data_IF_138222879893
#
_entry.id   IF_138222879893
#
_cell.length_a   1.000
_cell.length_b   1.000
_cell.length_c   1.000
_cell.angle_alpha   90.00
_cell.angle_beta   90.00
_cell.angle_gamma   90.00
#
_symmetry.space_group_name_H-M   'P 1'
#
loop_
_entity.id
_entity.type
_entity.pdbx_description
1 polymer ?
#
# COMPACT_ATOMS: atom_id res chain seq x y z
N UNK A 1 -6.71 -4.75 -8.89
CA UNK A 1 -6.06 -3.07 -8.25
C UNK A 1 -6.07 -3.44 -6.81
N UNK A 2 -4.47 -3.20 -6.57
CA UNK A 2 -4.04 -2.78 -5.00
C UNK A 2 -4.85 -0.97 -4.32
N UNK A 3 -4.62 -1.14 -3.58
CA UNK A 3 -5.18 0.05 -3.00
C UNK A 3 -3.91 0.36 -2.50
N UNK A 4 -3.21 1.62 -3.02
CA UNK A 4 -1.98 2.25 -2.35
C UNK A 4 -1.89 3.04 -1.09
N UNK A 5 -1.13 3.11 -0.28
CA UNK A 5 -1.21 3.86 0.97
C UNK A 5 -1.49 5.20 0.75
N UNK A 6 -0.97 6.17 -1.10
CA UNK A 6 -1.43 7.59 -1.27
C UNK A 6 -3.00 7.35 -0.99
N UNK A 7 -3.99 6.30 -1.75
CA UNK A 7 -5.51 6.50 -2.02
C UNK A 7 -6.05 6.27 -0.83
N UNK A 8 -5.41 5.60 -0.07
CA UNK A 8 -6.17 5.53 1.23
C UNK A 8 -6.30 6.93 2.06
N UNK A 9 -4.95 7.11 1.74
CA UNK A 9 -4.75 8.83 2.70
C UNK A 9 -6.11 9.67 1.72
N UNK A 10 -6.13 9.81 0.93
CA UNK A 10 -6.91 10.47 -0.09
C UNK A 10 -8.48 10.45 0.20
N UNK A 11 -8.64 9.43 0.17
CA UNK A 11 -10.22 8.67 0.77
C UNK A 11 -10.48 9.07 2.24
N UNK A 12 -8.90 9.07 3.54
CA UNK A 12 -9.51 9.38 4.41
C UNK A 12 -9.79 10.82 4.80
N UNK A 13 -8.91 11.39 4.23
CA UNK A 13 -9.14 12.92 3.94
C UNK A 13 -10.57 13.52 3.35
N UNK A 14 -11.22 13.28 2.44
CA UNK A 14 -12.22 12.87 1.76
C UNK A 14 -13.59 13.10 2.96
N UNK A 15 -13.41 11.69 3.55
CA UNK A 15 -14.28 11.68 4.60
C UNK A 15 -14.27 12.42 5.93
N UNK A 16 -13.26 13.07 6.26
CA UNK A 16 -13.13 14.09 7.29
C UNK A 16 -13.73 15.26 6.23
N UNK A 17 -13.37 15.78 5.05
CA UNK A 17 -14.07 17.10 5.06
C UNK A 17 -15.34 16.92 4.66
N UNK A 18 -16.07 15.21 4.49
CA UNK A 18 -17.24 15.22 4.17
C UNK A 18 -18.00 15.68 5.67
N UNK A 19 -17.46 14.48 7.02
CA UNK A 19 -17.77 14.58 8.07
C UNK A 19 -17.92 16.17 8.55
N UNK A 20 -17.03 17.00 8.35
CA UNK A 20 -16.65 18.47 8.27
C UNK A 20 -18.36 19.26 8.26
N UNK A 21 -18.74 18.97 6.81
CA UNK A 21 -19.58 19.60 6.01
C UNK A 21 -21.25 18.95 6.32
N UNK A 22 -21.29 18.14 6.87
CA UNK A 22 -22.19 16.72 6.89
C UNK A 22 -23.62 17.47 8.28
N UNK A 23 -24.52 17.96 8.03
CA UNK A 23 -25.48 18.83 8.76
C UNK A 23 -26.10 17.85 10.05
N UNK A 24 -26.40 16.41 9.58
CA UNK A 24 -26.71 15.03 9.85
C UNK A 24 -25.83 14.30 10.97
N UNK A 25 -26.24 14.45 12.32
CA UNK A 25 -25.11 13.62 13.05
C UNK A 25 -24.93 12.20 13.05
N UNK A 26 -26.19 11.29 12.50
CA UNK A 26 -25.77 10.32 11.71
C UNK A 26 -24.90 10.19 10.65
N UNK A 27 -24.89 10.63 9.87
CA UNK A 27 -24.50 11.18 8.58
C UNK A 27 -22.86 11.31 8.84
N UNK A 28 -22.55 12.10 9.98
CA UNK A 28 -21.44 12.63 10.39
C UNK A 28 -20.70 11.39 10.78
N UNK A 29 -20.86 10.65 11.40
CA UNK A 29 -20.64 9.66 12.40
C UNK A 29 -20.27 8.39 11.20
N UNK A 30 -21.24 8.38 10.44
CA UNK A 30 -20.63 7.24 9.04
C UNK A 30 -19.39 7.41 8.60
N UNK A 31 -19.25 9.41 8.52
CA UNK A 31 -18.17 9.51 7.63
C UNK A 31 -16.99 9.74 8.39
N UNK A 32 -16.67 10.11 9.49
CA UNK A 32 -15.76 9.45 10.67
C UNK A 32 -15.27 8.21 11.01
N UNK A 33 -16.34 7.42 10.76
CA UNK A 33 -15.93 5.94 10.76
C UNK A 33 -15.42 5.03 9.84
N UNK A 34 -15.87 5.86 8.71
CA UNK A 34 -15.07 5.89 7.46
C UNK A 34 -13.98 6.11 6.82
N UNK A 35 -13.63 7.77 7.67
CA UNK A 35 -12.25 8.31 7.64
C UNK A 35 -11.28 6.97 8.84
N UNK A 36 -11.46 6.90 9.70
CA UNK A 36 -10.92 5.62 10.72
C UNK A 36 -10.92 4.35 10.21
N UNK A 37 -11.78 3.72 9.60
CA UNK A 37 -11.24 2.30 8.71
C UNK A 37 -10.12 2.94 6.91
N UNK A 38 -10.47 4.16 6.44
CA UNK A 38 -9.27 4.53 5.51
C UNK A 38 -7.81 4.80 6.25
N UNK A 39 -8.10 5.32 7.35
CA UNK A 39 -6.40 5.62 8.06
C UNK A 39 -5.78 4.30 8.79
N UNK A 40 -7.00 3.17 9.06
CA UNK A 40 -5.77 1.79 9.19
C UNK A 40 -5.69 1.22 8.04
N UNK A 41 -6.19 1.09 6.80
CA UNK A 41 -5.84 0.76 5.68
C UNK A 41 -4.54 1.63 4.76
N UNK A 42 -4.31 2.49 4.90
CA UNK A 42 -3.12 3.33 5.18
C UNK A 42 -1.98 2.23 5.87
N UNK A 43 -2.11 1.87 6.49
CA UNK A 43 -0.95 0.95 7.54
C UNK A 43 -1.15 -0.45 6.94
N UNK A 44 -2.21 -0.01 6.91
CA UNK A 44 -1.93 -2.23 6.14
C UNK A 44 -0.96 -2.16 4.59
N UNK A 45 -1.78 -0.90 4.35
CA UNK A 45 -1.01 -0.78 2.50
C UNK A 45 0.60 -0.68 3.01
N UNK A 46 0.52 -0.01 3.51
CA UNK A 46 2.37 0.33 3.63
C UNK A 46 2.74 -0.75 3.95
N UNK A 47 2.00 -1.65 5.00
CA UNK A 47 2.90 -3.36 5.47
C UNK A 47 3.35 -4.01 4.07
N UNK A 48 2.09 -4.33 3.30
CA UNK A 48 1.44 -4.55 1.91
C UNK A 48 3.23 -3.95 0.91
N UNK A 49 3.21 -2.74 0.80
CA UNK A 49 4.38 -2.20 0.29
C UNK A 49 5.73 -2.46 0.31
N UNK A 50 6.17 -2.42 1.79
CA UNK A 50 7.16 -3.15 2.24
C UNK A 50 7.78 -4.65 2.38
N UNK A 51 6.77 -5.50 2.22
CA UNK A 51 6.83 -6.61 2.16
C UNK A 51 6.96 -7.05 0.64
N UNK A 52 6.25 -5.93 -0.46
CA UNK A 52 6.68 -6.63 -1.69
C UNK A 52 8.16 -6.04 -2.00
N UNK A 53 8.34 -4.85 -1.88
CA UNK A 53 9.65 -4.67 -2.18
C UNK A 53 10.51 -5.18 -1.54
N UNK A 54 10.88 -6.21 -0.10
CA UNK A 54 11.87 -6.99 0.25
C UNK A 54 11.47 -8.48 -1.16
N UNK A 55 10.75 -9.03 -1.55
CA UNK A 55 10.33 -10.03 -1.90
C UNK A 55 10.69 -9.60 -3.64
N UNK A 56 10.15 -8.64 -4.05
CA UNK A 56 11.36 -8.12 -5.29
C UNK A 56 12.73 -7.75 -5.52
N UNK A 57 13.44 -7.58 -4.26
CA UNK A 57 14.40 -7.27 -3.74
C UNK A 57 15.18 -8.77 -3.81
N UNK A 58 14.97 -9.59 -3.40
CA UNK A 58 15.10 -11.11 -3.29
C UNK A 58 14.96 -11.58 -4.57
N UNK A 59 14.32 -11.33 -5.53
CA UNK A 59 13.91 -12.30 -6.83
C UNK A 59 14.74 -11.29 -7.76
N UNK A 60 15.42 -9.96 -7.59
CA UNK A 60 16.00 -9.44 -8.22
C UNK A 60 17.84 -9.96 -7.63
N UNK A 61 18.06 -10.45 -6.60
CA UNK A 61 19.32 -11.21 -6.05
C UNK A 61 19.43 -12.35 -6.81
N UNK A 62 17.74 -13.54 -6.66
CA UNK A 62 17.97 -14.57 -7.41
C UNK A 62 18.52 -14.51 -8.91
N UNK A 63 18.29 -13.65 -9.38
CA UNK A 63 18.06 -13.47 -10.82
C UNK A 63 19.25 -13.39 -11.22
N UNK A 64 20.29 -11.93 -10.39
CA UNK A 64 21.72 -12.07 -10.56
C UNK A 64 22.55 -13.47 -10.36
N UNK A 65 22.24 -14.07 -9.38
CA UNK A 65 22.85 -15.37 -9.14
C UNK A 65 22.87 -16.39 -10.47
N UNK A 66 21.28 -16.42 -10.84
CA UNK A 66 21.44 -17.60 -12.06
C UNK A 66 22.10 -16.93 -13.23
N UNK A 67 21.86 -15.26 -13.55
CA UNK A 67 23.15 -14.74 -14.63
C UNK A 67 24.57 -14.88 -14.53
N UNK A 68 25.15 -15.25 -13.11
CA UNK A 68 26.46 -15.33 -13.31
C UNK A 68 27.02 -16.73 -12.99
N UNK A 69 26.08 -17.66 -12.80
CA UNK A 69 26.27 -19.04 -13.39
C UNK A 69 25.97 -19.12 -14.43
N UNK A 70 24.81 -18.77 -15.51
CA UNK A 70 25.32 -19.09 -16.35
C UNK A 70 26.38 -18.37 -17.61
N UNK A 71 27.08 -17.42 -17.40
CA UNK A 71 28.70 -16.64 -17.24
C UNK A 71 29.67 -17.76 -17.38
N UNK A 72 29.42 -18.10 -15.97
CA UNK A 72 30.90 -18.69 -15.59
C UNK A 72 30.56 -20.60 -16.21
N UNK A 73 29.84 -21.03 -16.05
CA UNK A 73 29.53 -22.38 -16.86
C UNK A 73 29.67 -22.23 -18.66
N UNK A 74 29.85 -21.42 -19.32
CA UNK A 74 29.79 -21.47 -20.81
C UNK A 74 31.31 -20.83 -21.03
N UNK A 75 32.50 -21.00 -19.82
CA UNK A 75 33.54 -20.81 -20.35
C UNK A 75 34.47 -21.96 -20.05
N UNK A 76 34.70 -23.22 -20.80
CA UNK A 76 35.37 -24.35 -20.74
C UNK A 76 36.00 -24.89 -21.79
#
# INVERSE_FOLDING_TARGET
>A
MRVSASFCREQQASQIDKAANEPLENRRKIALAAAMAWGAEVILAEKRALKLERLDKLDAEIALEFANETETFSGD
#
